data_IF_587021418202
#
_entry.id   IF_587021418202
#
_cell.length_a   1.000
_cell.length_b   1.000
_cell.length_c   1.000
_cell.angle_alpha   90.00
_cell.angle_beta   90.00
_cell.angle_gamma   90.00
#
_symmetry.space_group_name_H-M   'P 1'
#
loop_
_entity.id
_entity.type
_entity.pdbx_description
1 polymer ?
#
# COMPACT_ATOMS: atom_id res chain seq x y z
N UNK A 1 10.69 14.77 -4.11
CA UNK A 1 9.80 14.87 -4.22
C UNK A 1 8.80 14.56 -3.13
N UNK A 2 7.79 14.68 -2.00
CA UNK A 2 6.47 14.28 -1.61
C UNK A 2 5.55 13.19 -2.10
N UNK A 3 5.95 11.99 -1.73
CA UNK A 3 4.71 11.49 -2.54
C UNK A 3 3.32 10.88 -1.37
N UNK A 4 2.45 11.08 -2.04
CA UNK A 4 1.35 10.66 -0.78
C UNK A 4 0.66 9.50 -1.45
N UNK A 5 0.86 7.92 -1.06
CA UNK A 5 0.37 6.76 -1.46
C UNK A 5 -0.38 6.28 -0.83
N UNK A 6 -1.67 5.80 -1.52
CA UNK A 6 -2.71 5.57 -1.42
C UNK A 6 -2.92 3.88 -1.35
N UNK A 7 -4.02 3.02 -0.87
CA UNK A 7 -4.29 2.04 -1.06
C UNK A 7 -3.91 0.79 -2.33
N UNK A 8 -4.66 2.03 -3.48
CA UNK A 8 -4.67 1.27 -4.80
C UNK A 8 -3.31 1.12 -5.55
N UNK A 9 -2.72 2.36 -5.26
CA UNK A 9 -1.49 2.14 -5.98
C UNK A 9 -0.44 1.38 -5.32
N UNK A 10 -0.85 0.94 -3.71
CA UNK A 10 0.24 0.24 -3.44
C UNK A 10 -0.22 -0.95 -4.00
N UNK A 11 -1.21 -1.76 -3.79
CA UNK A 11 -1.54 -2.90 -4.19
C UNK A 11 -1.30 -3.01 -5.70
N UNK A 12 -1.45 -2.07 -6.48
CA UNK A 12 -0.71 -2.09 -7.95
C UNK A 12 0.43 -2.55 -7.74
N UNK A 13 1.32 -1.80 -7.00
CA UNK A 13 2.80 -2.18 -7.27
C UNK A 13 2.93 -3.63 -6.50
N UNK A 14 2.54 -4.17 -5.33
CA UNK A 14 2.74 -5.32 -4.84
C UNK A 14 2.26 -6.28 -5.64
N UNK A 15 0.97 -6.46 -6.50
CA UNK A 15 0.86 -7.42 -7.04
C UNK A 15 1.14 -7.11 -8.78
N UNK A 16 1.84 -6.38 -9.02
CA UNK A 16 2.45 -6.13 -10.31
C UNK A 16 1.35 -5.77 -10.81
N UNK A 17 0.48 -5.48 -10.99
CA UNK A 17 -0.83 -5.44 -11.79
C UNK A 17 -0.47 -4.21 -13.04
N UNK A 18 -0.96 -3.86 -13.81
CA UNK A 18 -0.99 -2.90 -15.32
C UNK A 18 -0.11 -1.90 -14.96
N UNK A 19 -0.74 -1.33 -13.88
CA UNK A 19 -0.42 0.15 -13.75
C UNK A 19 0.99 0.31 -12.53
N UNK A 20 1.47 -1.23 -12.72
CA UNK A 20 2.32 -1.15 -11.59
C UNK A 20 3.74 -0.11 -12.17
N UNK A 21 4.06 -0.21 -13.18
CA UNK A 21 5.18 0.35 -13.81
C UNK A 21 5.35 1.93 -13.98
N UNK A 22 4.18 2.49 -13.83
CA UNK A 22 3.47 3.74 -13.29
C UNK A 22 3.83 4.59 -12.11
N UNK A 23 3.62 3.37 -11.47
CA UNK A 23 3.01 3.70 -9.31
C UNK A 23 4.28 3.95 -9.16
N UNK A 24 5.18 2.10 -9.79
CA UNK A 24 6.42 2.28 -8.75
C UNK A 24 7.40 3.27 -9.80
N UNK A 25 7.68 3.94 -10.85
CA UNK A 25 8.37 5.13 -11.19
C UNK A 25 7.73 6.40 -10.38
N UNK A 26 7.06 6.41 -10.29
CA UNK A 26 6.21 7.50 -8.72
C UNK A 26 6.89 7.60 -7.55
N UNK A 27 6.98 6.40 -7.33
CA UNK A 27 7.27 6.21 -5.90
C UNK A 27 8.75 6.49 -5.94
N UNK A 28 9.44 5.27 -6.84
CA UNK A 28 10.98 5.98 -6.77
C UNK A 28 11.35 7.45 -6.61
N UNK A 29 10.63 8.34 -7.12
CA UNK A 29 10.95 9.51 -6.99
C UNK A 29 10.62 10.26 -5.58
N UNK A 30 10.48 9.60 -4.86
CA UNK A 30 9.66 10.38 -3.33
C UNK A 30 11.04 10.21 -2.60
N UNK A 31 11.15 11.01 -2.03
CA UNK A 31 12.26 11.12 -1.39
C UNK A 31 11.52 11.36 0.16
N UNK A 32 10.29 11.33 0.10
CA UNK A 32 9.34 11.33 1.59
C UNK A 32 8.42 10.74 1.00
N UNK A 33 7.72 9.94 1.31
CA UNK A 33 6.64 8.59 0.52
C UNK A 33 5.73 8.39 2.05
N UNK A 34 4.46 9.19 2.24
CA UNK A 34 3.63 9.64 3.84
C UNK A 34 2.19 9.05 2.49
N UNK A 35 1.59 8.47 4.06
CA UNK A 35 -0.01 7.87 3.75
C UNK A 35 -0.84 8.41 5.11
N UNK A 36 -2.12 8.22 5.07
CA UNK A 36 -2.95 8.65 5.58
C UNK A 36 -3.16 7.61 7.16
N UNK A 37 -3.19 7.58 8.08
CA UNK A 37 -3.39 6.71 9.51
C UNK A 37 -4.17 5.71 8.95
N UNK A 38 -4.74 5.95 8.43
CA UNK A 38 -6.21 4.46 7.74
C UNK A 38 -5.56 3.70 6.67
N UNK A 39 -4.55 4.14 6.11
CA UNK A 39 -3.95 3.33 5.00
C UNK A 39 -3.74 1.83 5.82
N UNK A 40 -3.12 1.41 6.91
CA UNK A 40 -2.64 0.20 7.49
C UNK A 40 -3.72 -0.66 7.63
N UNK A 41 -5.66 -0.03 7.83
CA UNK A 41 -6.78 -0.43 8.33
C UNK A 41 -7.11 -0.50 6.69
N UNK A 42 -6.98 0.09 6.11
CA UNK A 42 -7.74 0.09 4.85
C UNK A 42 -6.54 -1.05 3.29
N UNK A 43 -5.76 -1.55 3.72
CA UNK A 43 -4.78 -2.23 3.40
C UNK A 43 -5.10 -3.52 3.90
N UNK A 44 -5.11 -3.62 5.14
CA UNK A 44 -5.52 -4.96 5.89
C UNK A 44 -6.74 -5.40 5.35
N UNK A 45 -7.63 -4.81 5.48
CA UNK A 45 -8.82 -4.75 4.87
C UNK A 45 -8.78 -5.39 3.37
N UNK A 46 -8.55 -4.93 2.38
CA UNK A 46 -8.39 -5.35 0.89
C UNK A 46 -7.87 -6.55 0.82
N UNK A 47 -6.66 -6.54 1.24
CA UNK A 47 -5.78 -7.80 1.70
C UNK A 47 -6.40 -9.50 2.25
N UNK A 48 -7.12 -8.87 3.15
CA UNK A 48 -7.83 -9.97 4.00
C UNK A 48 -8.96 -10.97 3.14
N UNK A 49 -9.80 -9.55 2.51
CA UNK A 49 -10.71 -9.91 0.96
C UNK A 49 -10.32 -10.99 0.24
N UNK A 50 -8.79 -10.61 -0.34
CA UNK A 50 -8.22 -11.03 -1.10
C UNK A 50 -8.11 -12.73 -1.03
N UNK A 51 -7.22 -12.81 0.28
CA UNK A 51 -7.27 -14.06 1.36
C UNK A 51 -9.03 -14.94 0.95
N UNK A 52 -9.81 -13.90 2.01
CA UNK A 52 -11.33 -14.48 1.72
C UNK A 52 -11.71 -15.04 0.72
N UNK A 53 -11.72 -14.62 -0.64
CA UNK A 53 -11.99 -14.76 -1.69
C UNK A 53 -11.07 -16.14 -2.87
N UNK A 54 -10.02 -16.79 -1.76
CA UNK A 54 -9.00 -17.92 -2.34
C UNK A 54 -8.16 -17.10 -3.04
N UNK A 55 -8.00 -16.07 -3.09
CA UNK A 55 -6.97 -15.24 -4.52
C UNK A 55 -5.46 -15.15 -3.16
N UNK A 56 -5.14 -15.49 -2.16
CA UNK A 56 -4.05 -15.51 -1.38
C UNK A 56 -3.94 -16.23 -0.23
N UNK A 57 -3.14 -16.84 0.08
CA UNK A 57 -3.03 -17.66 1.56
C UNK A 57 -3.18 -16.18 2.31
N UNK A 58 -3.19 -17.11 3.63
CA UNK A 58 -3.04 -16.55 5.16
C UNK A 58 -1.77 -15.80 5.18
N UNK A 59 -0.66 -16.40 5.05
CA UNK A 59 0.48 -16.22 5.23
C UNK A 59 0.99 -15.07 4.39
N UNK A 60 0.33 -15.40 2.88
CA UNK A 60 0.74 -14.21 1.85
C UNK A 60 -0.06 -12.44 2.46
N UNK A 61 -1.01 -12.91 3.02
CA UNK A 61 -2.15 -12.02 3.36
C UNK A 61 -1.36 -10.87 4.25
N UNK A 62 -0.65 -11.46 5.41
CA UNK A 62 0.58 -11.11 6.56
C UNK A 62 1.65 -10.27 5.98
N UNK A 63 2.51 -11.08 4.57
CA UNK A 63 3.50 -10.73 4.29
C UNK A 63 3.01 -9.25 3.33
N UNK A 64 1.72 -9.15 2.71
CA UNK A 64 1.38 -8.20 1.92
C UNK A 64 1.39 -7.06 2.62
N UNK A 65 0.39 -7.00 3.34
CA UNK A 65 0.10 -6.33 4.83
C UNK A 65 1.26 -5.35 5.07
N UNK A 66 2.45 -6.17 5.45
CA UNK A 66 3.71 -5.92 6.03
C UNK A 66 4.72 -5.12 4.87
N UNK A 67 4.65 -5.32 3.49
CA UNK A 67 4.77 -4.91 2.49
C UNK A 67 4.47 -3.59 2.18
N UNK A 68 3.06 -3.53 2.55
CA UNK A 68 2.25 -2.02 1.38
C UNK A 68 2.93 -1.47 3.11
N UNK A 69 2.67 -1.74 4.34
CA UNK A 69 3.21 -0.63 5.56
C UNK A 69 4.78 -0.43 5.51
N UNK A 70 5.72 -0.80 4.52
CA UNK A 70 6.89 -0.92 4.64
C UNK A 70 7.25 0.17 3.08
N UNK A 71 6.51 -0.15 2.92
CA UNK A 71 6.46 1.36 1.49
C UNK A 71 6.47 2.65 2.19
N UNK A 72 5.98 3.11 3.78
CA UNK A 72 5.55 4.20 4.09
C UNK A 72 6.59 4.66 4.83
N UNK A 73 6.85 5.99 4.54
CA UNK A 73 7.74 6.84 5.53
C UNK A 73 6.88 6.69 7.01
N UNK A 74 6.50 7.72 7.04
CA UNK A 74 5.22 8.30 7.75
C UNK A 74 3.80 8.21 7.88
N UNK A 75 3.04 8.31 8.52
CA UNK A 75 1.94 7.56 8.72
C UNK A 75 1.13 9.65 9.13
N UNK A 76 0.43 10.20 8.50
CA UNK A 76 -0.30 11.53 8.81
C UNK A 76 -1.86 11.33 9.33
N UNK A 77 -1.69 11.52 10.31
CA UNK A 77 -3.42 11.87 10.90
C UNK A 77 -4.06 12.52 10.46
N UNK A 78 -5.02 12.32 10.05
CA UNK A 78 -6.47 12.99 9.33
C UNK A 78 -6.86 14.12 9.69
N UNK A 79 -6.61 14.65 10.86
CA UNK A 79 -6.54 15.73 11.60
C UNK A 79 -5.29 16.86 11.31
N UNK A 80 -4.36 16.14 11.09
CA UNK A 80 -2.86 17.34 10.60
C UNK A 80 -3.50 17.59 8.96
N UNK A 81 -4.35 17.24 8.44
CA UNK A 81 -4.01 17.42 7.19
C UNK A 81 -5.56 18.26 6.89
#
# INVERSE_FOLDING_TARGET
MIVVLDVSAAIEIIFQREKSNTFKSIYNQGTWIIAPDLFIAEITNVLWKYHKAGLISHIDCIQYVQDGIDMIDDFIGTREL
#
